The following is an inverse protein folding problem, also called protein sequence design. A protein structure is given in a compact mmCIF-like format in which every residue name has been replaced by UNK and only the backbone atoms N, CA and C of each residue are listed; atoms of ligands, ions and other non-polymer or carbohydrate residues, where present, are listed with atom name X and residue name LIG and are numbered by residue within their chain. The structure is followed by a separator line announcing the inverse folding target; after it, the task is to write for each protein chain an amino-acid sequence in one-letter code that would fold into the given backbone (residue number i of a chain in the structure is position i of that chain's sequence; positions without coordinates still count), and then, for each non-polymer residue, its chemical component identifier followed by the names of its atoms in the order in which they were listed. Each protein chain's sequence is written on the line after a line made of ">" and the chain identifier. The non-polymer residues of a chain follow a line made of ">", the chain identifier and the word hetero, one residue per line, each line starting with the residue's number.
data_IF_536897646408
#
_entry.id   IF_536897646408
#
_cell.length_a   1.000
_cell.length_b   1.000
_cell.length_c   1.000
_cell.angle_alpha   90.00
_cell.angle_beta   90.00
_cell.angle_gamma   90.00
#
_symmetry.space_group_name_H-M   'P 1'
#
loop_
_entity.id
_entity.type
_entity.pdbx_description
1 polymer ?
#
# COMPACT_ATOMS: atom_id res chain seq x y z
N UNK A 1 -10.22 11.58 3.89
CA UNK A 1 -9.40 10.27 3.11
C UNK A 1 -7.93 10.72 2.15
N UNK A 2 -7.03 10.39 2.52
CA UNK A 2 -5.86 10.31 1.26
C UNK A 2 -6.27 9.23 0.47
N UNK A 3 -5.55 9.45 -0.70
CA UNK A 3 -5.60 8.65 -1.59
C UNK A 3 -3.74 8.09 -2.24
N UNK A 4 -3.63 7.06 -2.14
CA UNK A 4 -2.18 6.44 -2.17
C UNK A 4 -2.72 5.51 -3.42
N UNK A 5 -2.01 5.81 -4.57
CA UNK A 5 -1.99 4.99 -5.78
C UNK A 5 -0.76 4.04 -6.31
N UNK A 6 -0.70 3.05 -6.15
CA UNK A 6 0.61 2.06 -6.72
C UNK A 6 0.54 2.10 -7.63
N UNK A 7 1.61 3.27 -8.28
CA UNK A 7 1.76 3.92 -9.78
C UNK A 7 2.56 2.97 -10.56
N UNK A 8 2.47 1.38 -10.80
CA UNK A 8 2.95 0.93 -11.20
C UNK A 8 2.10 -0.23 -12.11
N UNK A 9 2.75 -0.88 -13.34
CA UNK A 9 1.68 -1.94 -14.22
C UNK A 9 1.88 -2.82 -13.40
N UNK A 10 0.52 -3.55 -12.36
CA UNK A 10 0.72 -4.28 -11.96
C UNK A 10 0.06 -5.87 -12.79
N UNK A 11 1.31 -6.81 -12.68
CA UNK A 11 0.62 -8.23 -13.28
C UNK A 11 -0.60 -8.15 -12.68
N UNK A 12 -1.64 -8.61 -13.89
CA UNK A 12 -3.17 -9.48 -12.97
C UNK A 12 -2.75 -11.00 -12.55
N UNK A 13 -1.88 -11.54 -12.42
CA UNK A 13 -1.49 -12.65 -11.94
C UNK A 13 -0.51 -12.48 -10.59
N UNK A 14 -0.56 -10.80 -10.45
CA UNK A 14 0.50 -10.91 -9.33
C UNK A 14 -0.13 -11.21 -7.86
N UNK A 15 0.34 -12.55 -7.52
CA UNK A 15 -0.26 -12.86 -6.10
C UNK A 15 0.97 -12.56 -5.57
N UNK A 16 0.05 -12.54 -3.90
CA UNK A 16 0.80 -11.83 -2.67
C UNK A 16 1.09 -10.52 -2.62
N UNK A 17 0.77 -9.56 -3.40
CA UNK A 17 0.88 -7.65 -3.79
C UNK A 17 0.05 -7.65 -2.43
N UNK A 18 -1.03 -7.86 -2.69
CA UNK A 18 -2.19 -6.98 -1.39
C UNK A 18 -1.79 -7.63 -0.16
N UNK A 19 -1.62 -8.81 0.28
CA UNK A 19 -1.36 -9.69 1.27
C UNK A 19 -0.41 -8.56 1.92
N UNK A 20 0.80 -8.75 1.20
CA UNK A 20 2.37 -7.64 1.91
C UNK A 20 1.82 -5.95 1.78
N UNK A 21 1.47 -5.42 1.26
CA UNK A 21 0.56 -4.25 1.20
C UNK A 21 -0.01 -4.16 2.99
N UNK A 22 -1.29 -5.10 2.71
CA UNK A 22 -2.39 -4.96 3.90
C UNK A 22 -1.54 -5.52 5.29
N UNK A 23 -0.73 -6.22 5.28
CA UNK A 23 -0.17 -6.62 6.36
C UNK A 23 0.73 -5.44 6.87
N UNK A 24 1.87 -4.60 6.22
CA UNK A 24 2.71 -3.57 6.39
C UNK A 24 2.08 -2.61 7.39
N UNK A 25 0.38 -2.31 6.22
CA UNK A 25 0.16 -1.23 7.20
C UNK A 25 -0.75 -1.81 8.26
N UNK A 26 -1.21 -3.11 8.64
CA UNK A 26 -2.04 -3.65 9.65
C UNK A 26 -1.09 -3.48 10.71
N UNK A 27 0.03 -3.62 10.58
CA UNK A 27 1.37 -3.79 11.45
C UNK A 27 1.56 -2.64 12.16
N UNK A 28 1.36 -1.40 11.30
CA UNK A 28 1.54 -0.26 11.71
C UNK A 28 0.38 0.50 12.23
N UNK A 29 -0.85 -0.40 12.38
CA UNK A 29 -1.92 0.21 13.02
C UNK A 29 -2.52 1.24 11.97
N UNK A 30 -2.93 1.07 10.87
CA UNK A 30 -3.36 2.13 9.84
C UNK A 30 -4.49 1.17 9.38
N UNK A 31 -6.19 1.52 9.68
CA UNK A 31 -6.65 0.93 8.54
C UNK A 31 -6.90 1.24 7.45
N UNK A 32 -7.18 0.34 6.42
CA UNK A 32 -7.56 0.84 4.89
C UNK A 32 -8.68 0.51 4.03
N UNK A 33 -9.26 1.48 3.11
CA UNK A 33 -10.07 0.91 2.28
C UNK A 33 -9.28 0.36 0.79
N UNK A 34 -9.33 -0.57 0.66
CA UNK A 34 -8.35 -1.19 -0.51
C UNK A 34 -9.87 -0.75 -1.89
N UNK A 35 -9.33 -0.37 -2.91
CA UNK A 35 -9.51 -0.63 -4.40
C UNK A 35 -8.85 -0.69 -5.21
N UNK A 36 -9.04 -2.47 -5.88
CA UNK A 36 -8.07 -2.21 -7.17
C UNK A 36 -8.74 -2.16 -8.10
N UNK A 37 -8.39 -1.57 -9.11
CA UNK A 37 -9.10 -0.84 -10.64
C UNK A 37 -8.49 -2.09 -11.61
N UNK A 38 -8.08 -1.54 -12.90
CA UNK A 38 -8.03 -2.88 -13.94
C UNK A 38 -6.12 -2.67 -13.97
N UNK A 39 -5.80 -1.63 -14.04
CA UNK A 39 -3.87 -1.69 -14.17
C UNK A 39 -3.22 -1.06 -12.43
N UNK A 40 -4.24 -0.67 -11.70
CA UNK A 40 -3.71 -0.32 -10.90
C UNK A 40 -4.54 -0.51 -9.16
N UNK A 41 -3.96 -0.99 -7.83
CA UNK A 41 -3.93 -0.67 -6.93
C UNK A 41 -4.43 0.66 -6.49
N UNK A 42 -5.39 1.06 -5.16
CA UNK A 42 -5.33 2.44 -4.76
C UNK A 42 -5.69 2.05 -3.37
N UNK A 43 -5.18 2.40 -2.17
CA UNK A 43 -5.95 2.46 -1.07
C UNK A 43 -6.49 4.11 -0.34
N UNK A 44 -7.24 4.02 0.18
CA UNK A 44 -8.00 4.82 1.00
C UNK A 44 -7.88 5.06 2.17
N UNK A 45 -6.60 6.28 2.99
CA UNK A 45 -6.36 5.95 3.86
C UNK A 45 -7.05 7.20 4.74
N UNK A 46 -7.50 7.31 6.14
CA UNK A 46 -8.06 8.40 7.16
C UNK A 46 -7.01 9.53 6.96
N UNK A 47 -6.96 10.79 6.86
CA UNK A 47 -6.39 11.69 6.63
C UNK A 47 -5.66 11.75 7.98
N UNK A 48 -5.69 11.55 9.17
CA UNK A 48 -5.13 11.43 10.29
C UNK A 48 -4.47 10.21 10.75
N UNK A 49 -3.85 9.08 9.56
CA UNK A 49 -2.85 7.95 9.31
C UNK A 49 -2.44 8.21 8.02
N UNK A 50 -2.63 9.23 7.30
CA UNK A 50 -1.82 9.13 5.90
C UNK A 50 -0.18 9.26 6.27
N UNK A 51 0.22 9.90 7.29
CA UNK A 51 1.65 10.10 7.23
C UNK A 51 2.32 8.96 7.85
N UNK A 52 1.61 8.29 8.46
CA UNK A 52 1.65 6.57 9.14
C UNK A 52 1.99 5.44 8.26
N UNK A 53 1.40 5.82 7.08
CA UNK A 53 0.44 4.92 6.21
C UNK A 53 1.98 5.45 5.57
N UNK A 54 2.21 6.51 4.97
CA UNK A 54 3.64 6.94 4.29
C UNK A 54 4.34 6.47 4.41
N UNK A 55 4.77 6.38 5.34
CA UNK A 55 6.56 6.21 5.79
C UNK A 55 5.92 4.75 6.35
N UNK A 56 5.16 3.93 6.49
CA UNK A 56 5.06 2.62 6.40
C UNK A 56 5.50 1.84 5.19
N UNK A 57 5.35 2.32 4.03
CA UNK A 57 5.19 1.69 2.97
C UNK A 57 6.79 2.14 2.25
N UNK A 58 6.87 3.81 2.44
CA UNK A 58 8.36 3.96 1.95
C UNK A 58 9.23 3.62 2.50
N UNK A 59 9.25 3.13 4.46
CA UNK A 59 10.57 1.98 4.81
C UNK A 59 10.39 0.49 4.18
N UNK A 60 9.31 -0.34 3.87
CA UNK A 60 9.50 -0.96 3.43
C UNK A 60 9.72 -1.31 1.65
N UNK A 61 9.57 -0.17 1.08
CA UNK A 61 9.70 0.06 -0.31
C UNK A 61 11.64 -0.06 -0.23
N UNK A 62 11.93 0.61 0.59
CA UNK A 62 13.34 0.88 0.79
C UNK A 62 14.24 -0.42 0.92
N UNK A 63 13.77 -1.08 1.88
CA UNK A 63 14.67 -2.55 2.46
C UNK A 63 14.41 -3.78 1.18
N UNK A 64 12.89 -3.78 0.73
CA UNK A 64 13.03 -4.07 -0.57
C UNK A 64 13.37 -4.53 -1.66
N UNK A 65 13.40 -2.93 -1.96
CA UNK A 65 14.96 -2.20 -2.88
C UNK A 65 16.66 -2.87 -2.76
N UNK A 66 17.01 -2.57 -0.95
CA UNK A 66 17.97 -3.16 -0.92
C UNK A 66 18.64 -4.30 -0.68
N UNK A 67 17.97 -5.25 -1.03
CA UNK A 67 18.02 -6.80 -1.30
C UNK A 67 18.25 -7.19 -2.19
#
# INVERSE_FOLDING_TARGET
>A
YRLITFDLPLDLNLLGFMALVSRILADAQVPILALSAFERDHLLIPSDRFQTAWDALSNAQIKLAGN
#
